data_IF_075589653212
#
_entry.id   IF_075589653212
#
_cell.length_a   1.000
_cell.length_b   1.000
_cell.length_c   1.000
_cell.angle_alpha   90.00
_cell.angle_beta   90.00
_cell.angle_gamma   90.00
#
_symmetry.space_group_name_H-M   'P 1'
#
loop_
_entity.id
_entity.type
_entity.pdbx_description
1 polymer ?
#
# COMPACT_ATOMS: atom_id res chain seq x y z
N UNK A 1 -2.78 -29.51 5.13
CA UNK A 1 -2.38 -28.27 6.06
C UNK A 1 -3.36 -27.77 4.40
N UNK A 2 -4.87 -27.41 4.93
CA UNK A 2 -5.59 -26.38 4.03
C UNK A 2 -5.44 -25.28 4.49
N UNK A 3 -5.02 -24.11 4.18
CA UNK A 3 -4.85 -22.58 4.25
C UNK A 3 -6.40 -21.81 3.43
N UNK A 4 -7.15 -20.89 4.46
CA UNK A 4 -7.89 -19.73 3.20
C UNK A 4 -7.56 -18.44 3.48
N UNK A 5 -7.07 -18.01 2.14
CA UNK A 5 -6.61 -16.32 1.98
C UNK A 5 -7.76 -15.71 2.07
N UNK A 6 -8.54 -14.87 2.94
CA UNK A 6 -9.31 -14.03 2.56
C UNK A 6 -8.73 -12.64 2.05
N UNK A 7 -8.99 -12.44 0.46
CA UNK A 7 -8.65 -11.49 -0.29
C UNK A 7 -7.54 -11.63 -1.29
N UNK A 8 -8.17 -11.02 -2.40
CA UNK A 8 -6.98 -11.40 -3.50
C UNK A 8 -6.49 -10.06 -4.50
N UNK A 9 -6.42 -9.27 -3.64
CA UNK A 9 -5.45 -8.49 -3.36
C UNK A 9 -3.88 -8.73 -3.36
N UNK A 10 -2.93 -7.86 -3.60
CA UNK A 10 -1.52 -8.13 -3.70
C UNK A 10 -0.85 -8.64 -2.15
N UNK A 11 -1.37 -8.63 -1.06
CA UNK A 11 -1.21 -9.17 -0.18
C UNK A 11 -1.64 -10.68 0.17
N UNK A 12 -2.72 -10.86 -0.50
CA UNK A 12 -3.26 -12.35 -0.13
C UNK A 12 -2.91 -13.12 -1.29
N UNK A 13 -2.40 -12.79 -2.60
CA UNK A 13 -2.04 -13.45 -3.14
C UNK A 13 -0.39 -13.61 -3.08
N UNK A 14 0.24 -12.79 -2.65
CA UNK A 14 1.69 -13.02 -1.95
C UNK A 14 1.30 -14.24 -0.76
N UNK A 15 0.96 -14.05 0.03
CA UNK A 15 0.72 -15.01 0.77
C UNK A 15 0.21 -16.51 0.37
N UNK A 16 -0.62 -15.98 -0.33
CA UNK A 16 -0.72 -17.91 -0.93
C UNK A 16 0.37 -18.06 -1.57
N UNK A 17 0.82 -17.59 -2.64
CA UNK A 17 2.18 -17.71 -3.27
C UNK A 17 2.89 -18.49 -2.91
N UNK A 18 3.37 -17.70 -0.99
CA UNK A 18 4.81 -18.43 -0.56
C UNK A 18 3.91 -19.74 0.35
N UNK A 19 2.74 -19.95 0.41
CA UNK A 19 2.47 -20.88 0.83
C UNK A 19 2.29 -22.20 -0.03
N UNK A 20 1.85 -21.89 -0.73
CA UNK A 20 1.50 -22.82 -2.27
C UNK A 20 3.17 -23.62 -2.50
N UNK A 21 3.55 -22.58 -2.55
CA UNK A 21 5.59 -23.14 -2.34
C UNK A 21 5.95 -23.51 -1.69
N UNK A 22 5.42 -23.83 -0.01
CA UNK A 22 5.95 -24.97 1.21
C UNK A 22 4.45 -25.92 1.36
N UNK A 23 4.54 -26.24 -0.35
CA UNK A 23 3.33 -27.40 -0.29
C UNK A 23 1.95 -27.25 0.37
N UNK A 24 1.32 -25.93 0.60
CA UNK A 24 0.27 -26.14 2.00
C UNK A 24 -0.81 -25.75 0.79
N UNK A 25 -1.98 -26.73 0.91
CA UNK A 25 -3.49 -26.07 -0.05
C UNK A 25 -3.92 -24.91 -0.09
N UNK A 26 -4.17 -24.18 -0.88
CA UNK A 26 -4.30 -22.88 -0.62
C UNK A 26 -6.17 -22.69 -1.37
N UNK A 27 -6.76 -22.26 -0.12
CA UNK A 27 -7.93 -21.76 -1.56
C UNK A 27 -7.59 -20.05 -1.08
N UNK A 28 -8.01 -18.94 -1.80
CA UNK A 28 -8.16 -17.75 -1.91
C UNK A 28 -9.42 -17.05 -2.19
N UNK A 29 -10.45 -16.77 -1.49
CA UNK A 29 -11.58 -16.00 -1.39
C UNK A 29 -11.41 -14.46 -2.11
N UNK A 30 -12.43 -14.32 -2.58
CA UNK A 30 -12.36 -12.74 -3.46
C UNK A 30 -13.49 -12.12 -3.53
N UNK A 31 -13.88 -11.33 -3.51
CA UNK A 31 -15.44 -10.57 -3.28
C UNK A 31 -15.58 -10.56 -4.97
N UNK A 32 -14.83 -9.52 -5.35
CA UNK A 32 -14.66 -9.38 -6.87
C UNK A 32 -13.94 -10.32 -7.54
N UNK A 33 -13.58 -10.05 -8.89
CA UNK A 33 -12.43 -11.26 -9.38
C UNK A 33 -10.85 -10.67 -9.25
N UNK A 34 -9.82 -11.14 -9.33
CA UNK A 34 -8.80 -10.73 -9.05
C UNK A 34 -8.16 -9.85 -9.93
N UNK A 35 -7.32 -8.87 -9.49
CA UNK A 35 -7.03 -7.54 -10.74
C UNK A 35 -8.72 -6.52 -11.14
N UNK A 36 -9.79 -6.79 -10.01
CA UNK A 36 -10.59 -5.52 -10.42
C UNK A 36 -10.24 -4.59 -9.96
N UNK A 37 -11.02 -3.30 -10.88
CA UNK A 37 -11.24 -2.08 -9.75
C UNK A 37 -11.76 -1.76 -8.87
N UNK A 38 -12.24 -2.20 -8.62
CA UNK A 38 -12.40 -2.25 -6.38
C UNK A 38 -11.49 -2.56 -5.73
N UNK A 39 -9.94 -3.22 -6.37
CA UNK A 39 -9.30 -3.54 -5.32
C UNK A 39 -8.46 -2.31 -5.50
N UNK A 40 -7.61 -1.82 -4.37
CA UNK A 40 -6.28 -1.12 -3.88
C UNK A 40 -5.15 -1.19 -5.01
N UNK A 41 -5.14 -2.39 -5.33
CA UNK A 41 -3.81 -3.30 -6.07
C UNK A 41 -4.02 -2.98 -7.76
N UNK A 42 -4.81 -1.90 -8.21
CA UNK A 42 -5.43 -2.45 -9.65
C UNK A 42 -5.02 -0.78 -10.23
N UNK A 43 -5.33 -0.01 -9.47
CA UNK A 43 -4.93 1.73 -9.73
C UNK A 43 -4.04 2.51 -9.02
N UNK A 44 -3.22 1.74 -8.10
CA UNK A 44 -2.14 2.44 -7.42
C UNK A 44 -1.01 3.11 -8.82
N UNK A 45 0.00 3.60 -7.85
CA UNK A 45 1.54 4.00 -8.84
C UNK A 45 2.16 3.11 -9.08
N UNK A 46 1.73 1.51 -8.54
CA UNK A 46 2.63 0.11 -9.18
C UNK A 46 4.38 0.69 -8.67
N UNK A 47 4.72 1.05 -7.44
CA UNK A 47 5.64 1.57 -7.03
C UNK A 47 6.56 0.43 -6.22
N UNK A 48 7.40 0.08 -6.64
CA UNK A 48 8.31 -1.15 -5.50
C UNK A 48 9.55 -0.42 -5.53
N UNK A 49 9.47 0.47 -4.15
CA UNK A 49 10.08 1.34 -4.02
C UNK A 49 10.54 1.58 -2.08
N UNK A 50 11.34 0.52 -1.85
CA UNK A 50 11.50 -0.30 -0.29
C UNK A 50 12.09 1.68 -0.25
N UNK A 51 13.54 2.28 -0.22
CA UNK A 51 14.23 3.47 0.00
C UNK A 51 12.56 5.04 0.17
N UNK A 52 12.27 3.99 -0.33
CA UNK A 52 10.81 5.14 0.21
C UNK A 52 9.64 4.76 1.53
N UNK A 53 9.86 3.21 1.85
CA UNK A 53 8.95 2.48 2.75
C UNK A 53 9.15 3.78 4.31
N UNK A 54 9.11 4.81 4.53
CA UNK A 54 8.45 5.40 5.76
C UNK A 54 7.37 5.05 6.23
N UNK A 55 6.82 4.99 7.71
CA UNK A 55 5.53 5.54 8.39
C UNK A 55 5.04 6.51 7.94
N UNK A 56 3.70 6.50 7.78
CA UNK A 56 3.11 7.68 7.25
C UNK A 56 2.80 8.94 8.41
N UNK A 57 2.96 8.48 9.74
CA UNK A 57 2.63 9.02 10.78
C UNK A 57 4.41 9.98 11.30
N UNK A 58 4.38 11.40 10.43
CA UNK A 58 5.91 11.56 10.29
C UNK A 58 5.65 12.78 11.67
N UNK A 59 7.06 13.29 12.08
CA UNK A 59 7.37 14.47 12.54
C UNK A 59 6.23 15.95 11.84
N UNK A 60 5.60 16.66 12.60
CA UNK A 60 5.48 17.91 11.74
C UNK A 60 4.00 17.32 10.67
N UNK A 61 3.22 16.59 10.65
CA UNK A 61 2.43 16.10 10.24
C UNK A 61 0.97 16.20 10.50
N UNK A 62 0.78 16.23 12.34
CA UNK A 62 -0.06 17.08 12.70
C UNK A 62 -0.57 18.36 12.32
N UNK A 63 0.38 19.58 12.34
CA UNK A 63 0.33 20.58 11.85
C UNK A 63 -0.69 20.58 10.36
N UNK A 64 0.33 19.83 9.82
CA UNK A 64 -0.50 19.77 8.37
C UNK A 64 -1.95 19.21 8.30
N UNK A 65 -1.82 18.45 8.89
CA UNK A 65 -3.58 17.90 9.00
C UNK A 65 -4.58 18.91 9.32
N UNK A 66 -4.22 19.74 10.76
CA UNK A 66 -4.92 20.84 11.41
C UNK A 66 -5.35 22.30 9.88
N UNK A 67 -4.23 22.22 8.82
CA UNK A 67 -4.42 23.15 8.21
C UNK A 67 -5.34 22.53 7.00
N UNK A 68 -4.87 21.25 6.69
CA UNK A 68 -5.80 20.09 5.57
C UNK A 68 -7.84 20.73 6.15
N UNK A 69 -7.54 20.52 7.41
CA UNK A 69 -9.44 20.91 7.81
C UNK A 69 -10.67 21.94 7.73
N UNK A 70 -9.18 23.12 7.01
CA UNK A 70 -9.86 24.27 6.59
C UNK A 70 -9.57 24.84 5.16
N UNK A 71 -8.92 23.70 4.25
CA UNK A 71 -8.42 23.32 3.46
C UNK A 71 -9.18 22.76 1.97
N UNK A 72 -10.02 23.40 1.40
CA UNK A 72 -10.29 22.06 0.52
C UNK A 72 -9.80 21.81 -0.47
N UNK A 73 -8.75 22.73 -1.00
CA UNK A 73 -7.55 22.11 -1.92
C UNK A 73 -6.87 21.39 -1.95
N UNK A 74 -6.60 20.47 -0.60
CA UNK A 74 -5.64 20.17 0.40
C UNK A 74 -5.49 18.69 -0.34
N UNK A 75 -3.81 18.37 -0.57
CA UNK A 75 -3.87 16.79 -1.06
C UNK A 75 -4.99 15.87 0.02
N UNK A 76 -4.91 16.34 1.14
CA UNK A 76 -5.20 15.89 2.38
C UNK A 76 -6.86 16.65 2.47
N UNK A 77 -7.89 15.57 2.92
CA UNK A 77 -9.02 15.69 3.09
C UNK A 77 -9.89 14.89 3.72
N UNK A 78 -10.88 15.26 4.92
CA UNK A 78 -11.70 14.80 5.97
C UNK A 78 -13.26 14.86 5.84
N UNK A 79 -13.90 14.22 5.22
CA UNK A 79 -15.41 14.14 4.92
C UNK A 79 -16.14 14.53 6.66
N UNK A 80 -16.59 16.18 6.23
CA UNK A 80 -17.06 16.00 7.57
C UNK A 80 -17.79 15.53 7.94
N UNK A 81 -18.54 15.19 7.46
CA UNK A 81 -19.67 13.98 8.13
C UNK A 81 -19.42 12.92 8.70
N UNK A 82 -17.84 12.46 8.39
CA UNK A 82 -17.44 11.17 8.39
C UNK A 82 -16.20 11.47 10.24
N UNK A 83 -15.79 12.37 10.39
CA UNK A 83 -15.09 12.87 11.55
C UNK A 83 -15.61 12.78 12.56
N UNK A 84 -17.06 12.45 13.10
CA UNK A 84 -16.39 11.91 14.58
C UNK A 84 -16.53 10.48 14.86
N UNK A 85 -16.59 9.85 13.14
CA UNK A 85 -16.71 8.51 13.67
C UNK A 85 -14.48 8.25 12.98
N UNK A 86 -13.72 9.02 12.90
CA UNK A 86 -12.30 8.85 12.62
C UNK A 86 -12.05 9.93 13.17
N UNK A 87 -12.03 10.58 14.36
CA UNK A 87 -11.60 11.59 15.55
C UNK A 87 -10.85 10.59 16.49
N UNK A 88 -11.49 9.42 16.93
CA UNK A 88 -10.87 8.26 17.92
C UNK A 88 -9.50 7.93 17.14
N UNK A 89 -9.67 7.42 16.16
CA UNK A 89 -8.49 7.24 15.33
C UNK A 89 -7.47 8.18 15.01
N UNK A 90 -7.89 9.03 14.82
CA UNK A 90 -6.77 10.37 14.56
C UNK A 90 -6.31 10.65 15.44
N UNK A 91 -7.01 10.70 16.89
CA UNK A 91 -6.37 10.75 18.33
C UNK A 91 -5.55 10.06 18.39
N UNK A 92 -5.49 8.79 18.05
CA UNK A 92 -4.22 8.11 18.07
C UNK A 92 -3.38 8.51 17.48
N UNK A 93 -3.71 8.19 15.89
CA UNK A 93 -2.39 8.51 14.94
C UNK A 93 -1.75 10.10 14.95
N UNK A 94 -1.97 10.43 15.75
CA UNK A 94 -1.40 12.04 16.25
C UNK A 94 -0.30 11.72 17.40
N UNK A 95 -0.59 10.35 18.30
CA UNK A 95 0.53 9.90 19.47
C UNK A 95 1.57 9.68 18.20
N UNK A 96 1.54 9.20 17.51
CA UNK A 96 2.71 8.40 16.79
C UNK A 96 3.29 9.26 15.54
N UNK A 97 3.13 10.17 15.74
CA UNK A 97 3.68 11.50 14.79
C UNK A 97 4.81 12.35 15.67
N UNK A 98 5.71 11.34 16.19
CA UNK A 98 6.67 11.95 16.67
C UNK A 98 8.02 11.46 15.80
N UNK A 99 9.38 11.87 16.24
CA UNK A 99 10.63 11.52 15.66
C UNK A 99 11.42 10.02 16.71
N UNK A 100 10.58 9.51 17.50
CA UNK A 100 11.16 8.53 17.85
C UNK A 100 9.89 7.06 17.21
N UNK A 101 9.19 6.88 16.93
CA UNK A 101 7.86 6.56 16.38
C UNK A 101 8.06 6.01 14.85
N UNK A 102 8.75 7.12 14.30
CA UNK A 102 9.06 7.50 12.75
C UNK A 102 10.65 6.48 12.51
N UNK A 103 11.48 6.80 13.33
CA UNK A 103 12.66 6.08 13.53
C UNK A 103 12.51 5.05 13.50
N UNK A 104 11.84 4.31 14.18
CA UNK A 104 11.34 2.74 14.61
C UNK A 104 10.52 2.30 13.58
N UNK A 105 9.56 3.07 13.05
CA UNK A 105 8.94 2.31 12.02
C UNK A 105 9.77 2.42 10.57
N UNK A 106 10.21 3.46 10.50
CA UNK A 106 11.67 3.08 9.07
C UNK A 106 12.32 2.26 9.58
N UNK A 107 13.05 1.95 10.37
CA UNK A 107 13.97 0.85 10.68
C UNK A 107 13.18 -0.64 10.55
N UNK A 108 11.97 -1.37 11.10
CA UNK A 108 11.36 -1.85 11.05
C UNK A 108 10.63 -2.24 8.94
N UNK A 109 10.46 -0.88 8.30
CA UNK A 109 9.72 -0.97 7.05
C UNK A 109 11.05 -1.26 6.54
N UNK A 110 11.95 -0.47 6.70
CA UNK A 110 13.29 -0.89 5.93
C UNK A 110 13.82 -2.29 5.92
N UNK A 111 13.62 -3.29 7.20
CA UNK A 111 14.03 -4.14 7.23
C UNK A 111 13.33 -5.35 6.62
N UNK A 112 11.73 -5.26 6.96
CA UNK A 112 10.59 -5.77 5.94
C UNK A 112 11.21 -5.68 4.22
N UNK A 113 11.19 -4.33 3.51
CA UNK A 113 11.66 -4.36 2.89
C UNK A 113 12.73 -4.64 1.75
N UNK A 114 14.26 -5.21 2.85
CA UNK A 114 15.21 -5.47 2.33
C UNK A 114 15.44 -6.18 0.87
N UNK A 115 14.67 -7.18 0.95
CA UNK A 115 14.46 -8.12 0.43
C UNK A 115 13.72 -8.22 -1.31
N UNK A 116 12.96 -6.64 -1.27
CA UNK A 116 11.63 -7.09 -2.41
C UNK A 116 11.80 -7.34 -4.11
N UNK A 117 13.37 -6.76 -4.22
CA UNK A 117 13.92 -6.93 -5.58
C UNK A 117 14.18 -8.72 -5.82
N UNK A 118 14.43 -8.99 -4.97
CA UNK A 118 15.35 -10.52 -4.81
C UNK A 118 13.72 -11.75 -5.10
N UNK A 119 13.01 -11.11 -4.37
CA UNK A 119 11.69 -11.77 -4.06
C UNK A 119 11.42 -11.56 -5.08
N UNK A 120 11.22 -10.77 -6.12
CA UNK A 120 9.95 -9.92 -7.35
C UNK A 120 10.71 -10.50 -8.80
N UNK A 121 12.17 -10.81 -8.20
CA UNK A 121 12.96 -11.34 -9.70
C UNK A 121 12.90 -12.96 -9.21
N UNK A 122 12.75 -13.42 -8.38
CA UNK A 122 12.77 -14.81 -8.20
C UNK A 122 10.95 -15.16 -8.81
N UNK A 123 9.96 -14.18 -8.47
CA UNK A 123 8.63 -14.54 -8.87
C UNK A 123 8.76 -14.34 -10.59
N UNK A 124 9.24 -13.54 -10.75
CA UNK A 124 9.37 -13.34 -12.28
C UNK A 124 9.96 -14.43 -12.78
N UNK A 125 11.54 -15.62 -12.53
CA UNK A 125 11.85 -16.51 -13.01
C UNK A 125 11.00 -17.65 -12.55
N UNK A 126 10.09 -17.82 -11.71
CA UNK A 126 8.95 -18.85 -11.67
C UNK A 126 8.10 -18.78 -12.15
N UNK A 127 8.01 -17.71 -13.36
CA UNK A 127 7.18 -17.67 -14.72
C UNK A 127 5.93 -16.64 -14.35
N UNK A 128 5.77 -15.75 -13.37
CA UNK A 128 4.40 -14.92 -13.03
C UNK A 128 4.92 -13.69 -14.02
N UNK A 129 4.12 -13.37 -15.23
CA UNK A 129 3.95 -12.21 -15.99
C UNK A 129 3.19 -10.88 -15.59
N UNK A 130 4.19 -9.94 -16.06
CA UNK A 130 3.63 -8.89 -15.74
C UNK A 130 4.59 -7.24 -15.95
N UNK A 131 3.82 -6.30 -16.47
CA UNK A 131 4.72 -5.03 -16.99
C UNK A 131 5.91 -4.51 -15.73
N UNK A 132 7.12 -4.89 -15.85
CA UNK A 132 8.01 -4.37 -15.19
C UNK A 132 9.15 -3.41 -15.67
N UNK A 133 9.36 -2.06 -14.72
CA UNK A 133 10.49 -1.20 -15.27
C UNK A 133 11.56 -1.16 -14.20
N UNK A 134 12.76 -1.57 -14.32
CA UNK A 134 13.81 -1.17 -13.53
C UNK A 134 14.56 0.17 -13.42
N UNK A 135 14.20 1.24 -14.08
CA UNK A 135 14.25 2.63 -14.45
C UNK A 135 14.90 3.20 -13.36
N UNK A 136 14.73 3.22 -11.98
CA UNK A 136 14.55 4.01 -11.06
C UNK A 136 13.48 5.17 -11.03
N UNK A 137 13.52 5.75 -9.94
CA UNK A 137 12.16 6.45 -9.92
C UNK A 137 12.77 8.61 -9.61
N UNK A 138 12.73 9.35 -9.81
CA UNK A 138 12.50 10.58 -9.69
C UNK A 138 11.85 11.21 -9.39
N UNK A 139 12.72 11.83 -7.75
CA UNK A 139 11.63 12.86 -7.01
C UNK A 139 11.64 13.82 -7.53
N UNK A 140 11.09 14.77 -7.73
CA UNK A 140 10.88 16.31 -8.56
C UNK A 140 10.01 17.36 -8.03
N UNK A 141 10.91 18.66 -7.78
CA UNK A 141 10.50 19.43 -6.62
C UNK A 141 9.95 20.94 -7.67
N UNK A 142 9.50 22.25 -7.11
CA UNK A 142 9.37 23.48 -7.66
C UNK A 142 10.46 24.19 -7.18
N UNK A 143 11.30 23.65 -6.24
CA UNK A 143 11.92 24.65 -5.28
C UNK A 143 12.84 23.42 -4.90
N UNK A 144 14.58 23.94 -5.18
CA UNK A 144 16.01 22.89 -4.62
C UNK A 144 15.54 23.03 -3.19
N UNK A 145 14.91 23.80 -2.09
CA UNK A 145 15.51 22.92 -0.54
C UNK A 145 13.97 22.46 -0.28
N UNK A 146 13.08 22.47 -0.91
CA UNK A 146 11.79 21.17 -0.93
C UNK A 146 12.42 19.84 -1.26
N UNK A 147 13.44 19.98 -2.42
CA UNK A 147 13.86 18.61 -3.09
C UNK A 147 15.31 18.01 -1.43
N UNK A 148 16.28 18.89 -1.48
CA UNK A 148 17.12 18.65 -0.08
C UNK A 148 16.17 18.36 1.05
N UNK A 149 15.23 18.84 1.84
CA UNK A 149 14.12 18.38 2.91
C UNK A 149 13.95 16.87 2.63
N UNK A 150 13.30 16.54 1.36
CA UNK A 150 12.81 15.34 0.71
C UNK A 150 13.88 14.24 1.23
N UNK A 151 15.00 14.78 0.26
CA UNK A 151 16.32 13.51 0.48
C UNK A 151 16.64 13.48 2.08
N UNK A 152 16.58 14.47 2.67
CA UNK A 152 17.50 14.46 4.43
C UNK A 152 16.26 13.47 4.76
N UNK A 153 14.88 13.45 4.81
CA UNK A 153 13.86 12.96 5.06
C UNK A 153 14.02 11.15 4.76
N UNK A 154 15.15 10.89 4.13
CA UNK A 154 15.35 9.18 3.64
C UNK A 154 16.76 9.05 4.18
N UNK A 155 17.20 9.52 4.95
CA UNK A 155 18.98 9.25 5.15
C UNK A 155 18.57 8.42 6.39
N UNK A 156 17.61 8.84 6.70
CA UNK A 156 17.94 7.11 7.77
C UNK A 156 18.05 5.59 7.10
N UNK A 157 17.35 5.66 5.49
CA UNK A 157 17.70 4.73 4.67
C UNK A 157 19.02 4.26 4.20
N UNK A 158 19.89 5.30 4.86
CA UNK A 158 21.41 4.72 4.19
C UNK A 158 21.91 3.75 4.85
N UNK A 159 21.33 3.77 6.34
CA UNK A 159 21.78 2.99 7.71
C UNK A 159 21.11 1.64 7.82
N UNK A 160 20.04 1.69 7.04
CA UNK A 160 19.97 0.24 6.45
C UNK A 160 20.07 -0.45 5.02
N UNK A 161 20.87 -0.08 4.53
CA UNK A 161 21.60 -0.52 3.58
C UNK A 161 21.39 -0.16 2.20
N UNK A 162 19.80 1.01 1.86
CA UNK A 162 19.44 1.82 0.53
C UNK A 162 20.17 3.06 -0.15
N UNK A 163 20.93 2.82 -1.55
CA UNK A 163 21.34 3.75 -2.02
C UNK A 163 20.78 4.51 -2.38
N UNK A 164 21.04 5.88 -2.11
CA UNK A 164 20.33 6.91 -1.76
C UNK A 164 21.85 8.48 -2.76
N UNK A 165 21.12 9.48 -3.43
CA UNK A 165 21.83 10.46 -3.72
C UNK A 165 22.49 11.40 -2.76
N UNK A 166 24.01 11.89 -3.01
CA UNK A 166 24.73 12.28 -1.97
C UNK A 166 24.04 14.00 -1.84
N UNK A 167 23.58 14.46 -2.86
CA UNK A 167 22.52 15.56 -2.99
C UNK A 167 21.46 15.57 -4.20
N UNK A 168 20.83 16.65 -4.55
CA UNK A 168 20.25 17.05 -5.24
C UNK A 168 20.72 17.64 -6.75
N UNK A 169 19.83 17.39 -7.34
CA UNK A 169 20.17 17.33 -9.07
C UNK A 169 19.89 19.09 -9.60
N UNK A 170 20.42 20.14 -9.42
CA UNK A 170 19.93 21.41 -10.00
C UNK A 170 18.93 21.55 -11.29
N UNK A 171 18.03 22.51 -11.87
CA UNK A 171 17.41 22.65 -12.99
C UNK A 171 17.97 21.92 -14.10
N UNK A 172 18.65 22.28 -14.71
CA UNK A 172 19.67 21.61 -15.70
C UNK A 172 20.09 20.20 -15.58
N UNK A 173 20.60 19.74 -14.47
CA UNK A 173 20.83 18.57 -14.38
C UNK A 173 19.02 17.31 -14.46
N UNK A 174 18.28 17.67 -13.69
CA UNK A 174 16.89 17.28 -13.73
C UNK A 174 16.62 17.01 -14.88
N UNK A 175 16.12 18.30 -15.55
CA UNK A 175 15.61 18.07 -16.74
C UNK A 175 17.05 17.86 -17.79
N UNK A 176 17.48 17.45 -18.07
CA UNK A 176 18.09 16.44 -18.88
C UNK A 176 18.09 14.77 -18.40
N UNK A 177 17.99 14.65 -17.60
CA UNK A 177 17.91 12.99 -16.43
C UNK A 177 16.60 12.90 -16.99
N UNK A 178 15.55 13.99 -16.82
CA UNK A 178 13.90 13.45 -16.66
C UNK A 178 13.25 14.98 -17.93
N UNK A 179 13.29 14.41 -19.28
CA UNK A 179 12.93 15.45 -20.20
C UNK A 179 11.31 15.80 -20.02
N UNK A 180 10.62 15.00 -19.50
CA UNK A 180 9.07 15.11 -19.73
C UNK A 180 8.38 16.34 -18.44
N UNK A 181 9.85 16.26 -17.29
CA UNK A 181 9.20 17.34 -16.78
C UNK A 181 9.44 18.97 -17.44
N UNK A 182 8.63 19.76 -16.52
CA UNK A 182 8.59 21.16 -17.46
C UNK A 182 8.95 22.42 -16.68
N UNK A 183 8.84 23.59 -17.15
CA UNK A 183 10.02 24.96 -16.37
C UNK A 183 9.49 24.80 -14.56
N UNK A 184 8.46 24.34 -14.45
CA UNK A 184 8.07 24.34 -13.36
C UNK A 184 8.69 23.50 -12.18
N UNK A 185 9.96 22.65 -12.92
CA UNK A 185 10.91 21.38 -11.75
C UNK A 185 11.97 22.62 -11.85
N UNK A 186 12.62 22.74 -10.55
CA UNK A 186 14.14 23.61 -10.37
C UNK A 186 14.81 22.58 -10.05
N UNK A 187 14.46 21.43 -9.03
CA UNK A 187 15.48 20.19 -8.59
C UNK A 187 14.73 18.86 -8.49
N UNK A 188 15.46 17.96 -8.27
CA UNK A 188 14.84 16.72 -7.82
C UNK A 188 16.22 15.80 -7.32
N UNK A 189 16.03 14.38 -7.46
CA UNK A 189 17.09 13.38 -7.22
C UNK A 189 16.42 12.25 -7.92
N UNK A 190 17.30 11.22 -8.32
CA UNK A 190 17.10 10.08 -8.66
C UNK A 190 17.14 9.06 -7.56
N UNK A 191 16.60 8.13 -7.53
CA UNK A 191 16.50 6.76 -6.50
C UNK A 191 16.78 5.74 -8.06
N UNK A 192 17.89 5.35 -8.03
CA UNK A 192 18.25 4.46 -9.35
C UNK A 192 17.77 2.98 -9.10
N UNK A 193 17.76 2.14 -7.47
CA UNK A 193 17.21 1.38 -7.09
C UNK A 193 16.09 1.01 -6.91
N UNK A 194 15.08 2.11 -7.36
CA UNK A 194 13.77 1.81 -7.10
C UNK A 194 12.96 0.89 -9.05
N UNK A 195 12.17 0.18 -8.73
CA UNK A 195 11.18 -0.24 -9.74
C UNK A 195 9.95 0.10 -9.88
N UNK A 196 8.84 0.18 -11.23
CA UNK A 196 7.68 0.42 -11.14
C UNK A 196 7.18 -1.03 -12.04
N UNK A 197 5.91 -0.77 -11.48
CA UNK A 197 5.20 -2.18 -12.11
C UNK A 197 3.82 -1.37 -12.70
N UNK A 198 3.14 -2.54 -13.62
CA UNK A 198 1.90 -1.97 -13.79
C UNK A 198 0.50 -2.89 -13.06
N UNK A 199 0.25 -2.07 -11.93
CA UNK A 199 -0.15 -3.02 -11.03
C UNK A 199 -1.20 -4.03 -10.82
N UNK A 200 -1.94 -4.05 -11.93
CA UNK A 200 -3.24 -4.91 -12.56
C UNK A 200 -2.78 -5.58 -13.13
N UNK A 201 -1.56 -5.88 -13.68
CA UNK A 201 -0.95 -6.81 -14.30
C UNK A 201 -0.32 -7.84 -13.31
N UNK A 202 0.62 -7.20 -12.73
CA UNK A 202 0.93 -8.09 -11.47
C UNK A 202 -0.25 -8.82 -11.12
N UNK A 203 -0.71 -8.81 -10.45
CA UNK A 203 -1.94 -8.98 -9.71
C UNK A 203 -2.71 -10.12 -10.38
N UNK A 204 -3.09 -9.67 -11.53
CA UNK A 204 -3.58 -10.74 -12.74
C UNK A 204 -2.11 -12.20 -13.02
N UNK A 205 -1.49 -11.57 -13.24
CA UNK A 205 -0.25 -12.55 -13.56
C UNK A 205 0.29 -13.77 -12.26
N UNK A 206 0.03 -13.16 -10.85
CA UNK A 206 0.15 -13.89 -9.76
C UNK A 206 -1.07 -14.52 -9.79
N UNK A 207 -2.14 -14.15 -9.84
CA UNK A 207 -3.20 -14.85 -10.00
C UNK A 207 -3.68 -16.10 -10.83
N UNK A 208 -2.96 -16.10 -11.91
CA UNK A 208 -2.51 -16.83 -13.10
C UNK A 208 -1.82 -17.94 -12.97
N UNK A 209 -0.88 -17.21 -12.10
CA UNK A 209 0.17 -18.68 -11.82
C UNK A 209 -0.32 -19.62 -10.75
N UNK A 210 -0.86 -18.75 -9.63
CA UNK A 210 -1.73 -19.75 -8.52
C UNK A 210 -2.27 -20.72 -9.38
N UNK A 211 -3.51 -20.30 -9.77
CA UNK A 211 -4.11 -21.50 -10.64
C UNK A 211 -3.55 -22.29 -11.67
N UNK A 212 -2.15 -22.16 -12.07
CA UNK A 212 -1.43 -23.17 -12.91
C UNK A 212 -0.82 -23.72 -11.64
N UNK A 213 -0.31 -23.18 -10.51
CA UNK A 213 0.19 -24.16 -9.04
C UNK A 213 -0.91 -24.83 -8.49
N UNK A 214 -2.43 -25.01 -8.90
CA UNK A 214 -3.24 -25.89 -8.49
C UNK A 214 -4.17 -24.76 -7.61
N UNK A 215 -3.96 -23.81 -7.04
CA UNK A 215 -4.57 -23.02 -5.68
C UNK A 215 -6.06 -22.40 -6.02
N UNK A 216 -7.11 -22.78 -5.71
CA UNK A 216 -8.55 -22.90 -5.56
C UNK A 216 -8.36 -20.76 -5.85
N UNK A 217 -8.96 -20.41 -6.50
CA UNK A 217 -9.47 -19.22 -6.65
C UNK A 217 -10.67 -18.57 -6.50
N UNK A 218 -11.21 -18.63 -5.68
CA UNK A 218 -12.89 -18.37 -5.49
C UNK A 218 -13.16 -16.87 -5.39
N UNK A 219 -13.55 -16.31 -7.18
CA UNK A 219 -14.37 -15.01 -7.22
C UNK A 219 -15.61 -14.53 -6.75
N UNK A 220 -15.65 -13.75 -6.93
CA UNK A 220 -17.36 -13.34 -6.21
C UNK A 220 -18.10 -13.78 -5.49
N UNK A 221 -17.26 -13.61 -4.55
CA UNK A 221 -17.77 -14.99 -3.27
C UNK A 221 -17.01 -13.99 -1.92
N UNK A 222 -17.70 -13.46 -1.28
CA UNK A 222 -18.22 -12.52 0.11
C UNK A 222 -17.84 -13.49 0.82
N UNK A 223 -16.92 -13.00 1.86
CA UNK A 223 -16.58 -13.75 3.14
C UNK A 223 -17.65 -13.07 4.39
N UNK A 224 -18.90 -13.67 4.80
CA UNK A 224 -19.62 -13.14 5.91
C UNK A 224 -19.45 -13.33 7.21
N UNK A 225 -18.97 -14.61 7.41
CA UNK A 225 -18.08 -14.89 8.97
C UNK A 225 -17.52 -15.99 9.01
N UNK A 226 -17.13 -16.63 10.28
CA UNK A 226 -16.02 -17.60 10.89
C UNK A 226 -17.15 -18.67 11.69
N UNK A 227 -16.57 -19.73 11.77
CA UNK A 227 -17.01 -20.78 12.73
C UNK A 227 -16.07 -21.33 12.91
N UNK A 228 -15.83 -21.24 14.78
CA UNK A 228 -14.67 -20.61 15.82
C UNK A 228 -15.00 -22.08 16.55
N UNK A 229 -14.31 -22.50 17.07
CA UNK A 229 -14.41 -23.43 17.71
C UNK A 229 -12.96 -23.43 19.30
N UNK A 230 -13.64 -22.50 20.66
CA UNK A 230 -12.52 -21.96 21.16
C UNK A 230 -11.83 -20.87 20.38
N UNK A 231 -10.37 -21.66 20.79
CA UNK A 231 -9.97 -20.17 19.88
C UNK A 231 -9.05 -21.22 19.04
N UNK A 232 -9.92 -21.73 18.05
CA UNK A 232 -9.14 -22.07 16.43
C UNK A 232 -10.48 -21.76 15.47
N UNK A 233 -9.98 -21.10 14.35
CA UNK A 233 -11.04 -20.77 13.59
C UNK A 233 -11.41 -22.42 12.64
N UNK A 234 -12.00 -22.86 12.45
CA UNK A 234 -13.02 -24.05 11.73
C UNK A 234 -13.06 -23.84 10.28
N UNK A 235 -13.83 -22.81 10.07
CA UNK A 235 -14.83 -22.57 8.52
C UNK A 235 -14.22 -20.96 8.78
N UNK A 236 -14.85 -20.47 7.11
CA UNK A 236 -14.92 -19.36 6.66
C UNK A 236 -15.94 -19.72 6.23
N UNK A 237 -17.14 -19.36 6.51
CA UNK A 237 -18.65 -18.68 5.65
C UNK A 237 -18.70 -17.27 4.90
N UNK A 238 -19.04 -17.86 3.58
CA UNK A 238 -18.83 -17.26 2.39
C UNK A 238 -20.37 -17.02 1.80
N UNK A 239 -20.87 -16.51 1.14
CA UNK A 239 -21.48 -16.10 -0.27
C UNK A 239 -22.08 -17.21 -0.87
N UNK A 240 -20.77 -18.24 -1.02
CA UNK A 240 -21.04 -19.44 -1.47
C UNK A 240 -21.16 -20.73 -0.84
N UNK A 241 -20.82 -20.51 0.47
CA UNK A 241 -21.12 -21.65 1.28
C UNK A 241 -19.98 -21.46 2.66
N UNK A 242 -19.60 -23.22 2.92
CA UNK A 242 -18.14 -23.19 3.82
C UNK A 242 -16.97 -23.53 3.06
N UNK A 243 -16.10 -22.94 3.71
CA UNK A 243 -14.69 -23.58 3.59
C UNK A 243 -14.03 -23.52 4.74
N UNK A 244 -13.95 -25.40 4.55
CA UNK A 244 -13.15 -25.50 6.18
C UNK A 244 -11.44 -25.91 6.06
N UNK A 245 -11.08 -24.79 6.78
CA UNK A 245 -10.05 -23.98 7.07
C UNK A 245 -8.76 -24.45 8.14
N UNK A 246 -7.60 -25.21 8.13
CA UNK A 246 -6.70 -25.27 9.19
C UNK A 246 -6.25 -23.68 9.57
N UNK A 247 -5.80 -23.35 8.60
CA UNK A 247 -5.32 -22.15 9.27
C UNK A 247 -5.77 -20.55 7.86
N UNK A 248 -6.68 -19.87 8.13
CA UNK A 248 -7.31 -18.57 7.59
C UNK A 248 -6.18 -17.14 8.03
N UNK A 249 -5.95 -16.49 6.51
CA UNK A 249 -5.46 -14.94 6.53
C UNK A 249 -6.53 -14.52 6.23
N UNK A 250 -6.43 -13.06 7.08
CA UNK A 250 -7.01 -11.74 6.62
C UNK A 250 -6.25 -10.93 6.27
N UNK A 251 -6.15 -11.09 4.36
CA UNK A 251 -5.29 -9.85 3.87
C UNK A 251 -6.36 -8.90 2.61
N UNK A 252 -7.52 -8.39 3.15
CA UNK A 252 -8.72 -8.20 2.34
C UNK A 252 -8.60 -6.43 2.43
N UNK A 253 -7.22 -5.77 2.57
CA UNK A 253 -7.27 -4.52 2.59
C UNK A 253 -7.74 -3.61 3.51
N UNK A 254 -8.49 -3.00 2.99
CA UNK A 254 -9.05 -1.74 4.17
C UNK A 254 -10.30 -2.65 4.76
N UNK A 255 -11.15 -3.71 3.90
CA UNK A 255 -11.68 -4.60 4.78
C UNK A 255 -11.56 -5.51 5.79
N UNK A 256 -9.64 -5.80 5.64
CA UNK A 256 -9.90 -6.50 6.84
C UNK A 256 -10.55 -6.27 8.22
N UNK A 257 -10.28 -4.86 8.51
CA UNK A 257 -11.23 -3.97 9.52
C UNK A 257 -12.37 -4.83 10.14
N UNK A 258 -13.39 -4.48 9.18
CA UNK A 258 -14.58 -5.20 9.53
C UNK A 258 -15.03 -6.97 9.51
N UNK A 259 -13.50 -7.43 8.86
CA UNK A 259 -14.13 -9.18 8.86
C UNK A 259 -12.73 -9.65 10.23
N UNK A 260 -12.05 -9.02 10.82
CA UNK A 260 -11.79 -8.93 11.83
C UNK A 260 -12.47 -8.92 13.29
N UNK A 261 -13.22 -8.04 13.26
CA UNK A 261 -14.09 -7.42 13.82
C UNK A 261 -15.55 -8.78 14.11
N UNK A 262 -15.44 -9.32 13.04
CA UNK A 262 -16.45 -10.80 12.96
C UNK A 262 -15.96 -11.97 14.13
N UNK A 263 -14.09 -11.71 13.74
CA UNK A 263 -13.74 -12.69 14.92
C UNK A 263 -13.82 -12.72 16.65
N UNK A 264 -14.15 -10.82 16.78
CA UNK A 264 -13.80 -10.31 17.85
C UNK A 264 -12.40 -9.64 17.74
N UNK A 265 -11.97 -9.62 16.77
CA UNK A 265 -10.57 -8.83 16.90
C UNK A 265 -10.71 -7.44 16.55
N UNK A 266 -9.65 -6.71 17.15
CA UNK A 266 -9.62 -5.00 16.55
C UNK A 266 -8.74 -4.76 16.33
N UNK A 267 -8.88 -3.88 14.79
CA UNK A 267 -7.52 -3.50 14.06
C UNK A 267 -7.87 -1.87 14.43
N UNK A 268 -7.10 -1.38 14.98
CA UNK A 268 -6.97 0.33 14.73
C UNK A 268 -6.42 0.99 13.11
N UNK A 269 -7.39 0.27 12.12
CA UNK A 269 -7.08 0.84 10.75
C UNK A 269 -8.23 1.49 10.37
N UNK A 270 -7.89 2.52 8.96
CA UNK A 270 -8.95 3.14 8.34
C UNK A 270 -8.70 3.09 7.09
N UNK A 271 -9.54 3.16 6.40
CA UNK A 271 -9.57 3.24 4.88
C UNK A 271 -9.49 4.72 4.24
N UNK A 272 -8.19 5.03 4.06
CA UNK A 272 -7.70 6.12 3.13
C UNK A 272 -7.56 6.43 1.72
N UNK A 273 -9.11 6.61 1.00
CA UNK A 273 -8.99 7.20 -0.33
C UNK A 273 -8.40 7.83 -1.08
N UNK A 274 -7.26 7.30 -1.92
CA UNK A 274 -6.63 8.00 -2.79
C UNK A 274 -7.38 7.97 -4.22
N UNK A 275 -7.35 9.10 -5.17
CA UNK A 275 -7.48 8.64 -6.68
C UNK A 275 -6.12 8.68 -7.64
N UNK A 276 -6.59 8.14 -8.58
CA UNK A 276 -5.57 8.04 -9.96
C UNK A 276 -6.68 8.28 -11.28
N UNK A 277 -5.49 8.71 -12.66
CA UNK A 277 -6.42 8.91 -13.72
C UNK A 277 -5.05 8.33 -14.54
N UNK A 278 -5.48 8.18 -15.76
CA UNK A 278 -4.74 8.18 -17.26
C UNK A 278 -3.98 9.20 -17.77
N UNK A 279 -3.12 9.89 -18.25
CA UNK A 279 -2.92 10.46 -19.27
C UNK A 279 -2.35 10.65 -20.15
N UNK A 280 -2.01 11.32 -21.76
CA UNK A 280 -1.40 11.64 -22.31
C UNK A 280 -0.44 12.87 -21.80
N UNK A 281 1.03 12.55 -21.72
CA UNK A 281 1.95 13.89 -22.05
C UNK A 281 2.75 13.99 -23.28
N UNK A 282 2.82 14.90 -23.45
CA UNK A 282 3.79 15.42 -24.79
C UNK A 282 5.11 14.63 -24.87
N UNK A 283 5.66 14.44 -23.75
CA UNK A 283 7.39 13.76 -23.76
C UNK A 283 6.41 12.89 -22.62
N UNK A 284 6.68 11.52 -23.23
CA UNK A 284 7.11 10.11 -22.27
C UNK A 284 7.70 10.23 -21.07
N UNK A 285 7.38 10.31 -19.46
CA UNK A 285 8.66 10.05 -18.55
C UNK A 285 9.44 8.66 -18.86
N UNK A 286 10.47 9.12 -19.00
CA UNK A 286 11.21 8.19 -18.46
C UNK A 286 11.49 7.04 -17.23
N UNK A 287 10.54 7.58 -16.45
CA UNK A 287 11.15 7.23 -14.98
C UNK A 287 9.54 7.23 -14.34
N UNK A 288 9.42 6.22 -13.37
CA UNK A 288 8.55 7.11 -12.04
C UNK A 288 8.85 8.16 -11.43
N UNK A 289 7.75 9.25 -11.45
CA UNK A 289 8.12 10.83 -11.00
C UNK A 289 7.46 10.85 -9.47
N UNK A 290 7.74 11.39 -8.04
CA UNK A 290 7.09 11.61 -6.97
C UNK A 290 7.52 13.48 -7.26
N UNK A 291 6.72 13.89 -7.24
CA UNK A 291 6.36 15.48 -7.21
C UNK A 291 5.80 15.99 -5.91
N UNK A 292 7.28 15.79 -5.11
CA UNK A 292 7.09 15.72 -3.57
C UNK A 292 5.83 16.65 -2.77
N UNK A 293 6.03 17.94 -3.18
CA UNK A 293 5.11 19.51 -3.05
C UNK A 293 3.98 19.43 -3.37
N UNK A 294 3.25 18.29 -4.23
CA UNK A 294 2.10 18.38 -4.39
C UNK A 294 1.85 16.64 -4.16
N UNK A 295 2.22 15.88 -3.78
CA UNK A 295 1.75 14.71 -3.05
C UNK A 295 1.41 14.02 -4.18
N UNK A 296 1.80 13.77 -5.63
CA UNK A 296 1.83 13.54 -6.58
C UNK A 296 2.86 12.09 -6.87
N UNK A 297 2.33 11.17 -7.70
CA UNK A 297 2.98 9.93 -8.09
C UNK A 297 2.67 10.05 -9.41
N UNK A 298 3.65 10.15 -10.78
CA UNK A 298 3.30 9.38 -11.92
C UNK A 298 4.36 8.37 -12.23
N UNK A 299 3.38 7.49 -13.14
CA UNK A 299 4.10 6.00 -13.71
C UNK A 299 4.15 6.15 -14.97
N UNK A 300 4.92 5.69 -16.02
CA UNK A 300 4.88 5.54 -17.36
C UNK A 300 4.21 4.18 -17.20
N UNK A 301 2.94 3.81 -18.35
CA UNK A 301 2.44 3.12 -18.35
C UNK A 301 2.30 2.54 -20.26
N UNK A 302 3.38 2.56 -20.78
CA UNK A 302 3.08 2.46 -22.23
C UNK A 302 3.17 3.85 -22.79
N UNK A 303 2.03 3.81 -23.72
CA UNK A 303 1.89 5.37 -24.50
C UNK A 303 0.77 6.17 -23.37
N UNK A 304 0.67 6.24 -21.87
CA UNK A 304 0.27 6.83 -21.08
C UNK A 304 1.08 7.17 -19.84
N UNK A 305 0.16 7.81 -19.17
CA UNK A 305 1.02 7.81 -17.85
C UNK A 305 -0.24 8.12 -16.97
N UNK A 306 -0.12 7.48 -15.79
CA UNK A 306 -0.82 6.63 -14.43
C UNK A 306 -0.27 8.14 -13.55
N UNK A 307 -1.53 9.41 -13.07
CA UNK A 307 -0.76 9.93 -12.02
C UNK A 307 -1.83 9.66 -10.91
N UNK A 308 -1.28 9.14 -9.38
CA UNK A 308 -2.34 9.34 -8.31
C UNK A 308 -1.42 9.84 -7.38
N UNK A 309 -2.62 10.58 -6.62
CA UNK A 309 -1.93 11.27 -5.43
C UNK A 309 -3.51 10.98 -4.11
N UNK A 310 -3.22 12.52 -3.40
CA UNK A 310 -4.25 12.62 -2.37
C UNK A 310 -4.82 11.69 -1.45
N UNK A 311 -5.40 11.98 -0.13
CA UNK A 311 -5.23 11.19 0.98
C UNK A 311 -6.89 11.82 1.17
N UNK A 312 -7.64 10.88 1.45
CA UNK A 312 -9.41 11.18 1.57
C UNK A 312 -9.81 10.27 2.79
N UNK A 313 -10.56 10.83 4.01
CA UNK A 313 -10.86 9.90 4.99
C UNK A 313 -12.28 10.31 5.01
N UNK A 314 -13.11 9.83 4.27
CA UNK A 314 -14.57 9.25 3.90
C UNK A 314 -15.11 8.00 4.14
N UNK A 315 -14.47 6.84 4.84
CA UNK A 315 -15.43 5.49 5.04
C UNK A 315 -14.76 4.50 4.06
N UNK A 316 -15.12 3.45 4.28
CA UNK A 316 -15.44 3.06 2.86
C UNK A 316 -16.26 3.15 0.70
N UNK A 317 -16.37 4.33 1.00
CA UNK A 317 -17.06 5.18 0.10
C UNK A 317 -15.77 5.32 -1.12
N UNK A 318 -16.00 4.42 -2.34
CA UNK A 318 -15.38 4.20 -3.85
C UNK A 318 -15.68 5.07 -4.57
N UNK A 319 -16.81 5.69 -4.25
CA UNK A 319 -17.03 7.16 -5.12
C UNK A 319 -16.49 8.45 -5.56
N UNK A 320 -15.84 8.26 -6.75
CA UNK A 320 -15.33 9.27 -7.57
C UNK A 320 -15.80 10.73 -6.89
N UNK A 321 -15.08 12.09 -6.63
CA UNK A 321 -15.10 12.89 -6.32
C UNK A 321 -14.68 13.86 -7.35
N UNK A 322 -15.39 14.41 -7.80
CA UNK A 322 -15.35 15.27 -9.67
C UNK A 322 -13.98 16.33 -9.14
N UNK A 323 -14.36 16.86 -7.66
CA UNK A 323 -13.52 18.11 -7.10
C UNK A 323 -12.15 17.72 -7.00
N UNK A 324 -12.35 16.73 -6.51
CA UNK A 324 -10.86 15.86 -5.58
C UNK A 324 -9.84 15.23 -7.42
N UNK A 325 -10.29 14.99 -7.75
CA UNK A 325 -9.79 14.28 -8.71
C UNK A 325 -9.59 15.78 -9.55
N UNK A 326 -10.49 16.10 -10.27
CA UNK A 326 -9.92 17.52 -10.80
C UNK A 326 -9.03 18.61 -10.42
N UNK A 327 -8.92 18.74 -9.20
CA UNK A 327 -7.93 19.20 -7.95
C UNK A 327 -6.33 19.04 -8.53
N UNK A 328 -6.12 16.98 -8.33
CA UNK A 328 -5.39 16.49 -8.96
C UNK A 328 -4.43 16.71 -9.98
N UNK A 329 -5.48 16.49 -11.01
CA UNK A 329 -5.20 16.96 -12.13
C UNK A 329 -4.83 18.36 -12.85
N UNK A 330 -5.21 19.40 -12.08
CA UNK A 330 -4.75 20.66 -11.87
C UNK A 330 -3.56 20.85 -11.78
N UNK A 331 -2.87 20.06 -10.54
CA UNK A 331 -2.45 20.21 -9.93
C UNK A 331 -0.90 19.46 -10.85
N UNK A 332 -1.01 18.53 -11.49
CA UNK A 332 -0.65 17.71 -12.09
C UNK A 332 -0.08 18.63 -13.46
N UNK A 333 -0.67 19.31 -14.09
CA UNK A 333 -0.55 20.10 -15.47
C UNK A 333 0.74 20.86 -15.08
N UNK A 334 0.55 21.20 -13.84
CA UNK A 334 1.57 22.65 -13.74
C UNK A 334 3.46 21.60 -13.60
N UNK A 335 3.30 20.57 -13.73
CA UNK A 335 4.67 19.78 -13.71
C UNK A 335 4.80 18.78 -14.75
N UNK A 336 4.05 18.62 -15.57
CA UNK A 336 4.04 17.79 -16.81
C UNK A 336 2.62 18.12 -17.74
N UNK A 337 3.61 18.41 -19.15
CA UNK A 337 2.69 19.17 -20.59
C UNK A 337 2.48 17.85 -21.38
N UNK A 338 1.14 17.93 -20.96
CA UNK A 338 0.07 17.34 -21.24
C UNK A 338 -0.48 17.37 -23.28
N UNK A 339 -0.82 15.67 -24.02
CA UNK A 339 -1.39 16.58 -25.46
C UNK A 339 -2.82 16.99 -25.41
N UNK A 340 -3.57 16.34 -24.32
CA UNK A 340 -5.03 16.81 -23.91
C UNK A 340 -5.39 17.44 -22.81
N UNK A 341 -6.40 18.36 -22.88
CA UNK A 341 -6.70 18.74 -21.53
C UNK A 341 -7.78 17.72 -20.69
N UNK A 342 -7.96 16.67 -21.19
CA UNK A 342 -8.60 15.98 -20.78
C UNK A 342 -7.96 14.34 -19.72
N UNK A 343 -8.21 14.05 -18.44
CA UNK A 343 -7.96 12.45 -18.46
C UNK A 343 -8.85 11.25 -18.57
N UNK A 344 -8.08 10.59 -18.76
CA UNK A 344 -9.20 9.16 -18.92
C UNK A 344 -9.25 8.04 -17.48
N UNK A 345 -9.98 7.31 -17.38
CA UNK A 345 -9.98 6.09 -16.52
C UNK A 345 -10.14 6.44 -14.93
N UNK A 346 -10.54 7.47 -14.88
CA UNK A 346 -10.63 7.98 -13.26
C UNK A 346 -10.73 6.79 -12.35
N UNK A 347 -10.36 7.09 -11.26
CA UNK A 347 -10.29 5.59 -9.89
C UNK A 347 -10.13 6.04 -8.85
N UNK A 348 -10.35 5.11 -7.80
CA UNK A 348 -10.43 5.62 -6.42
C UNK A 348 -10.12 4.10 -5.84
N UNK A 349 -9.25 4.28 -4.64
CA UNK A 349 -8.76 2.82 -3.69
C UNK A 349 -8.92 3.64 -2.61
N UNK A 350 -8.73 2.38 -1.81
CA UNK A 350 -8.84 2.39 0.00
C UNK A 350 -7.59 1.86 0.47
N UNK A 351 -6.93 3.13 1.23
CA UNK A 351 -5.54 2.34 1.52
C UNK A 351 -6.11 2.06 3.07
N UNK A 352 -5.41 1.01 3.43
CA UNK A 352 -5.43 0.25 4.99
C UNK A 352 -4.50 1.01 5.86
N UNK A 353 -4.67 2.08 6.25
CA UNK A 353 -4.60 3.07 6.94
C UNK A 353 -3.83 2.70 8.62
N UNK A 354 -3.08 2.09 9.48
CA UNK A 354 -3.23 1.87 10.52
C UNK A 354 -2.99 3.45 11.43
N UNK A 355 -3.00 3.40 12.81
CA UNK A 355 -2.28 4.27 13.62
C UNK A 355 -0.69 4.94 13.55
N UNK A 356 -0.24 3.55 13.32
CA UNK A 356 1.60 3.91 13.45
C UNK A 356 1.94 4.01 11.80
N UNK A 357 1.17 3.70 11.05
CA UNK A 357 1.83 3.75 9.84
C UNK A 357 2.63 2.45 9.47
N UNK A 358 2.42 1.42 10.14
CA UNK A 358 3.38 -0.21 10.36
C UNK A 358 1.86 -1.10 9.72
N UNK A 359 2.29 -2.21 9.46
CA UNK A 359 1.53 -3.15 8.51
C UNK A 359 1.24 -4.39 9.70
N UNK A 360 -0.07 -4.91 10.11
CA UNK A 360 -0.17 -6.16 11.39
C UNK A 360 0.01 -7.04 10.53
N UNK A 361 1.00 -7.99 11.06
CA UNK A 361 1.21 -9.05 10.52
C UNK A 361 1.61 -10.45 11.57
N UNK A 362 0.35 -10.79 12.04
CA UNK A 362 0.49 -11.45 13.31
C UNK A 362 -0.67 -12.74 12.90
N UNK A 363 -0.34 -13.35 14.04
CA UNK A 363 -1.92 -13.78 14.81
C UNK A 363 -3.06 -13.02 14.87
N UNK A 364 -4.28 -13.35 14.13
CA UNK A 364 -5.76 -12.59 14.76
C UNK A 364 -6.20 -13.09 16.26
N UNK A 365 -5.12 -12.75 17.21
CA UNK A 365 -5.23 -12.72 19.20
C UNK A 365 -6.71 -13.02 19.39
N UNK A 366 -7.28 -13.86 19.83
CA UNK A 366 -6.88 -14.78 20.88
C UNK A 366 -6.65 -16.23 19.43
N UNK A 367 -6.74 -16.39 18.52
CA UNK A 367 -6.77 -17.35 17.69
C UNK A 367 -5.56 -17.77 17.80
N UNK A 368 -5.08 -19.37 17.33
CA UNK A 368 -3.78 -19.83 16.93
C UNK A 368 -3.67 -19.71 15.59
N UNK A 369 -4.76 -20.14 14.63
CA UNK A 369 -5.05 -20.42 13.79
C UNK A 369 -5.48 -19.65 12.69
N UNK A 370 -5.63 -18.27 12.84
CA UNK A 370 -5.57 -16.90 12.30
C UNK A 370 -5.13 -16.09 12.32
N UNK A 371 -5.03 -15.15 11.09
CA UNK A 371 -3.45 -14.73 11.30
C UNK A 371 -3.92 -13.06 10.44
N UNK A 372 -3.45 -12.11 10.61
CA UNK A 372 -3.84 -10.76 10.11
C UNK A 372 -2.58 -10.58 8.79
N UNK A 373 -2.29 -10.49 7.48
CA UNK A 373 -1.34 -9.36 6.52
C UNK A 373 -2.58 -8.50 6.22
N UNK A 374 -2.10 -7.53 7.13
CA UNK A 374 -2.86 -6.41 6.12
C UNK A 374 -2.28 -4.82 6.84
N UNK A 375 -2.62 -3.53 6.15
CA UNK A 375 -2.43 -2.19 6.96
C UNK A 375 -0.92 -2.02 6.36
N UNK A 376 -0.90 -2.18 5.15
CA UNK A 376 0.50 -1.44 4.54
C UNK A 376 0.49 -0.20 4.15
N UNK A 377 -0.99 0.98 3.82
CA UNK A 377 -1.03 1.73 3.88
C UNK A 377 -0.38 1.61 2.09
N UNK A 378 0.34 2.33 2.23
CA UNK A 378 0.75 2.83 0.31
C UNK A 378 1.62 1.62 0.41
N UNK A 379 2.44 0.95 0.76
CA UNK A 379 3.41 0.46 0.70
C UNK A 379 2.96 -1.14 0.37
N UNK A 380 1.96 -1.54 -0.29
CA UNK A 380 1.58 -2.69 -0.61
C UNK A 380 2.13 -3.72 -1.63
N UNK A 381 2.23 -2.22 -2.83
CA UNK A 381 3.39 -3.01 -3.95
C UNK A 381 4.62 -3.34 -3.77
N UNK A 382 5.31 -2.97 -2.68
CA UNK A 382 6.74 -2.92 -2.15
C UNK A 382 6.87 -4.04 -0.94
N UNK A 383 6.27 -4.29 -0.35
CA UNK A 383 6.08 -4.98 1.35
C UNK A 383 5.44 -6.27 1.07
N UNK A 384 4.62 -6.31 0.26
CA UNK A 384 3.46 -7.79 0.07
C UNK A 384 4.20 -8.76 0.06
N UNK A 385 5.59 -8.99 -0.60
CA UNK A 385 6.51 -9.88 -1.26
C UNK A 385 7.30 -10.47 -0.04
N UNK A 386 8.11 -9.86 0.86
CA UNK A 386 8.71 -10.29 2.14
C UNK A 386 8.11 -10.30 3.32
N UNK A 387 6.49 -9.73 3.38
CA UNK A 387 5.75 -10.07 4.07
C UNK A 387 4.83 -11.73 3.97
N UNK A 388 4.54 -11.73 2.59
CA UNK A 388 3.34 -13.07 2.01
C UNK A 388 4.92 -14.18 2.13
N UNK A 389 6.48 -13.85 2.41
CA UNK A 389 7.35 -14.82 2.17
C UNK A 389 7.32 -15.11 3.59
N UNK A 390 7.95 -14.63 4.33
CA UNK A 390 7.31 -14.55 6.43
C UNK A 390 5.88 -14.74 6.50
N UNK A 391 5.11 -14.88 6.39
CA UNK A 391 3.73 -14.87 6.83
C UNK A 391 3.25 -16.25 6.37
N UNK A 392 4.08 -17.21 5.40
CA UNK A 392 4.09 -18.65 4.99
C UNK A 392 4.58 -19.76 5.70
N UNK A 393 6.03 -18.51 6.08
CA UNK A 393 7.14 -19.47 7.20
C UNK A 393 6.39 -19.13 8.51
N UNK A 394 5.69 -18.56 9.13
CA UNK A 394 5.38 -18.28 10.24
C UNK A 394 4.25 -19.00 10.17
N UNK A 395 2.75 -19.43 9.23
CA UNK A 395 2.49 -20.56 9.69
C UNK A 395 2.89 -21.73 9.31
N UNK A 396 4.07 -22.28 8.71
CA UNK A 396 4.38 -23.54 8.36
C UNK A 396 5.28 -23.93 9.51
N UNK A 397 5.70 -23.13 9.88
CA UNK A 397 6.61 -23.37 11.39
C UNK A 397 5.71 -23.03 12.79
N UNK A 398 4.55 -22.92 12.50
CA UNK A 398 3.89 -21.89 14.38
C UNK A 398 4.90 -21.27 14.51
N UNK A 399 5.84 -20.53 14.23
CA UNK A 399 6.60 -19.88 15.25
C UNK A 399 6.38 -18.42 14.63
N UNK A 400 6.57 -17.26 15.02
CA UNK A 400 6.65 -15.95 14.27
C UNK A 400 8.09 -16.03 14.23
N UNK A 401 8.34 -15.28 12.83
CA UNK A 401 9.78 -14.84 12.07
C UNK A 401 10.39 -13.52 13.04
N UNK A 402 11.54 -13.22 13.29
CA UNK A 402 11.97 -11.98 14.47
C UNK A 402 11.13 -11.23 13.53
N UNK A 403 11.59 -10.85 12.31
CA UNK A 403 11.13 -9.91 10.92
C UNK A 403 9.64 -9.47 11.56
N UNK A 404 8.74 -10.19 12.05
CA UNK A 404 7.48 -9.64 12.63
C UNK A 404 7.31 -9.22 13.70
N UNK A 405 8.49 -9.00 14.34
CA UNK A 405 8.21 -8.68 16.18
C UNK A 405 7.45 -7.04 15.41
N UNK A 406 8.14 -6.19 15.17
CA UNK A 406 7.69 -4.73 15.23
C UNK A 406 5.97 -4.55 14.65
N UNK A 407 5.72 -5.89 13.79
CA UNK A 407 4.36 -6.14 13.41
C UNK A 407 3.20 -6.63 14.01
N UNK A 408 3.48 -6.54 15.44
CA UNK A 408 2.62 -7.55 16.23
C UNK A 408 1.07 -6.99 16.28
N UNK A 409 -0.01 -7.54 16.16
CA UNK A 409 -1.30 -6.88 16.70
C UNK A 409 -1.41 -6.56 18.20
N UNK A 410 -0.53 -6.61 19.17
CA UNK A 410 -0.27 -6.48 20.44
C UNK A 410 0.84 -5.75 21.03
N UNK A 411 1.31 -4.90 19.70
CA UNK A 411 1.96 -3.35 19.79
C UNK A 411 1.19 -1.93 20.06
N UNK A 412 0.02 -2.20 19.89
CA UNK A 412 -0.82 -1.42 20.43
C UNK A 412 -1.62 -1.00 21.57
N UNK A 413 -0.92 -0.09 22.60
CA UNK A 413 -1.55 -0.25 23.96
C UNK A 413 -3.66 -0.57 23.77
N UNK A 414 -3.52 -1.12 25.11
CA UNK A 414 -5.46 -1.74 25.52
C UNK A 414 -6.18 -0.53 25.23
N UNK A 415 -5.66 0.62 25.59
CA UNK A 415 -6.54 1.68 25.08
C UNK A 415 -6.67 2.06 23.61
N UNK A 416 -5.89 2.18 22.63
CA UNK A 416 -6.12 1.76 21.59
C UNK A 416 -6.85 0.97 21.15
N UNK A 417 -7.10 -0.50 21.39
CA UNK A 417 -7.68 -1.27 20.87
C UNK A 417 -9.20 -1.10 21.84
N UNK A 418 -9.53 -0.32 22.25
CA UNK A 418 -10.81 -0.46 22.72
C UNK A 418 -11.88 0.39 21.90
N UNK A 419 -13.08 -0.14 21.94
CA UNK A 419 -13.95 1.30 20.85
C UNK A 419 -14.10 2.27 21.89
N UNK A 420 -13.69 3.56 20.88
CA UNK A 420 -14.17 4.88 21.94
C UNK A 420 -15.93 4.38 21.89
N UNK A 421 -16.45 4.48 23.09
CA UNK A 421 -17.34 4.58 23.55
C UNK A 421 -19.06 4.17 22.85
N UNK A 422 -19.91 3.47 23.39
CA UNK A 422 -21.21 3.09 22.50
C UNK A 422 -21.60 3.92 22.51
#
# INVERSE_FOLDING_TARGET
MKAVVVGGGIAGLCCAYYLRRRDVDVTVVERAEVGARSASSWGNGGWIAPAQAGPLPEPGLTIYGLRALVRADSALYFRPGYLPRLAPWLLRFWTYCNQRDYDRGTAALAALGRRCFELVDGMVADGIRFDLWKLGMVCATAEVEDARKVLRSLEGMRRHGFQLPEDVLGEQEIHALEPALNDRVKAGFHLAEQWNVKADTLVRGLGARLRELGVEIVERTEVTGFDRAGTAVRAVRTTGGELAADHVVLAAGSWTTPLAAKLGVRIPMQPGKGYSFLLRPKVMPRHGILFADIHAGVTPLGDRVRIGGTMEFSGYDLGIDERRIGNLFRLARDYVDLETPEYEEPWAGLRPMTVDGLPILDWAQPYTNAYVASGYSMLGMTLSYPAGEAMAEMITSGRRPSLFEPFRIDRFPRWILRRAGR
#
